data_IF_155749174770
#
_entry.id   IF_155749174770
#
_cell.length_a   1.000
_cell.length_b   1.000
_cell.length_c   1.000
_cell.angle_alpha   90.00
_cell.angle_beta   90.00
_cell.angle_gamma   90.00
#
_symmetry.space_group_name_H-M   'P 1'
#
loop_
_entity.id
_entity.type
_entity.pdbx_description
1 polymer ?
#
# COMPACT_ATOMS: atom_id res chain seq x y z
N UNK A 1 16.19 12.16 32.10
CA UNK A 1 15.03 12.09 31.10
C UNK A 1 14.15 10.50 31.58
N UNK A 2 13.17 10.66 31.75
CA UNK A 2 11.86 9.53 31.71
C UNK A 2 13.04 7.86 30.81
N UNK A 3 13.25 7.00 31.41
CA UNK A 3 13.50 5.80 30.79
C UNK A 3 12.67 5.29 29.24
N UNK A 4 11.31 5.54 29.67
CA UNK A 4 10.12 6.03 28.44
C UNK A 4 10.73 7.08 27.29
N UNK A 5 11.35 8.47 27.69
CA UNK A 5 11.82 9.24 26.65
C UNK A 5 13.17 8.93 25.90
N UNK A 6 13.92 7.90 26.36
CA UNK A 6 15.09 7.69 26.32
C UNK A 6 14.99 6.52 24.86
N UNK A 7 13.90 5.42 25.53
CA UNK A 7 13.50 4.29 24.45
C UNK A 7 12.81 4.85 23.59
N UNK A 8 11.64 6.12 23.60
CA UNK A 8 11.18 6.95 22.04
C UNK A 8 12.28 7.49 21.68
N UNK A 9 13.53 8.14 21.82
CA UNK A 9 14.44 9.14 21.58
C UNK A 9 15.39 7.68 20.52
N UNK A 10 15.53 6.62 20.88
CA UNK A 10 16.31 5.11 20.31
C UNK A 10 15.59 4.89 19.52
N UNK A 11 14.25 4.20 19.58
CA UNK A 11 12.87 4.23 18.40
C UNK A 11 13.02 5.27 16.89
N UNK A 12 12.69 6.73 17.52
CA UNK A 12 13.00 7.61 16.23
C UNK A 12 14.46 7.57 15.62
N UNK A 13 15.35 7.58 16.34
CA UNK A 13 16.34 7.63 15.33
C UNK A 13 16.63 6.32 14.40
N UNK A 14 16.48 5.43 15.09
CA UNK A 14 16.80 4.08 14.45
C UNK A 14 15.75 4.11 13.61
N UNK A 15 14.50 4.51 13.56
CA UNK A 15 14.11 4.46 12.31
C UNK A 15 14.24 5.71 11.14
N UNK A 16 14.73 6.85 11.58
CA UNK A 16 15.05 8.06 10.51
C UNK A 16 16.32 6.97 9.92
N UNK A 17 17.08 6.22 10.72
CA UNK A 17 18.32 5.24 9.98
C UNK A 17 17.99 5.00 8.91
N UNK A 18 16.70 3.89 9.26
CA UNK A 18 16.84 2.79 8.40
C UNK A 18 15.61 3.84 7.15
N UNK A 19 15.36 5.05 7.21
CA UNK A 19 14.32 5.59 6.31
C UNK A 19 15.26 6.32 5.34
N UNK A 20 16.97 6.46 5.75
CA UNK A 20 17.97 6.97 5.20
C UNK A 20 18.99 6.00 4.42
N UNK A 21 18.58 5.02 4.87
CA UNK A 21 19.45 4.23 4.42
C UNK A 21 19.53 4.17 3.11
N UNK A 22 20.70 4.18 2.15
CA UNK A 22 21.01 3.95 0.79
C UNK A 22 20.57 2.37 0.76
N UNK A 23 20.42 2.27 -0.58
CA UNK A 23 20.45 0.98 -1.22
C UNK A 23 21.46 0.97 -2.62
N UNK A 24 22.10 0.39 -2.63
CA UNK A 24 23.63 -0.06 -3.84
C UNK A 24 22.52 -1.21 -4.51
N UNK A 25 23.02 -0.93 -5.74
CA UNK A 25 23.04 -1.35 -6.48
C UNK A 25 24.13 -2.90 -6.50
N UNK A 26 23.63 -4.30 -7.26
CA UNK A 26 24.26 -5.80 -6.81
C UNK A 26 24.62 -5.72 -8.03
N UNK A 27 26.03 -6.48 -7.94
CA UNK A 27 26.74 -6.68 -9.22
C UNK A 27 25.48 -8.02 -10.16
N UNK A 28 24.18 -7.92 -10.49
CA UNK A 28 24.09 -9.08 -11.35
C UNK A 28 23.02 -8.20 -12.01
N UNK A 29 23.37 -8.58 -13.26
CA UNK A 29 22.42 -8.33 -14.52
C UNK A 29 22.17 -9.27 -15.50
N UNK A 30 20.59 -9.43 -16.00
CA UNK A 30 20.28 -10.01 -17.41
C UNK A 30 20.32 -8.92 -18.51
N UNK A 31 20.80 -8.13 -18.13
CA UNK A 31 20.40 -6.87 -19.25
C UNK A 31 18.89 -6.32 -19.53
N UNK A 32 18.03 -6.65 -18.72
CA UNK A 32 16.75 -6.46 -18.06
C UNK A 32 16.17 -5.95 -17.31
N UNK A 33 17.02 -6.22 -16.40
CA UNK A 33 16.37 -5.55 -14.82
C UNK A 33 17.37 -5.37 -13.98
N UNK A 34 17.53 -3.98 -12.98
CA UNK A 34 18.58 -3.79 -12.28
C UNK A 34 18.04 -4.98 -10.67
N UNK A 35 19.07 -5.11 -9.55
CA UNK A 35 18.76 -5.67 -8.31
C UNK A 35 19.34 -4.49 -7.54
N UNK A 36 19.10 -4.72 -6.48
CA UNK A 36 19.33 -3.97 -5.33
C UNK A 36 19.43 -4.82 -4.00
N UNK A 37 20.15 -4.57 -3.00
CA UNK A 37 21.12 -5.14 -1.87
C UNK A 37 19.83 -5.59 -0.83
N UNK A 38 18.52 -4.18 -0.76
CA UNK A 38 17.32 -4.23 0.61
C UNK A 38 16.07 -3.79 -0.84
N UNK A 39 15.28 -4.45 0.41
CA UNK A 39 13.71 -4.46 -0.20
C UNK A 39 13.70 -2.48 0.06
N UNK A 40 12.90 -2.12 -0.91
CA UNK A 40 12.60 -0.69 -0.94
C UNK A 40 11.92 -0.51 0.52
N UNK A 41 11.23 -1.34 0.89
CA UNK A 41 10.05 -0.90 2.22
C UNK A 41 9.59 -2.58 2.90
N UNK A 42 9.91 -2.56 4.00
CA UNK A 42 9.05 -3.32 4.76
C UNK A 42 8.25 -2.68 6.02
N UNK A 43 7.60 -3.60 6.66
CA UNK A 43 6.56 -2.72 7.91
C UNK A 43 7.18 -2.03 8.40
N UNK A 44 8.67 -2.32 8.98
CA UNK A 44 9.58 -1.28 10.03
C UNK A 44 9.40 0.62 9.31
N UNK A 45 9.51 0.12 7.80
CA UNK A 45 9.69 1.56 7.15
C UNK A 45 8.06 2.33 7.28
N UNK A 46 6.81 2.00 7.97
CA UNK A 46 5.67 2.26 8.53
C UNK A 46 6.04 3.67 9.34
N UNK A 47 5.11 4.28 9.48
CA UNK A 47 5.36 5.69 10.30
C UNK A 47 5.06 4.84 11.41
N UNK A 48 5.84 5.40 12.87
CA UNK A 48 5.70 5.01 14.26
C UNK A 48 4.69 5.21 14.78
N UNK A 49 3.67 6.09 14.26
CA UNK A 49 2.70 6.29 15.07
C UNK A 49 1.45 5.44 14.67
N UNK A 50 1.58 4.46 13.82
CA UNK A 50 0.33 3.28 13.23
C UNK A 50 0.77 1.94 13.76
N UNK A 51 2.24 1.66 14.78
CA UNK A 51 3.04 0.68 15.46
C UNK A 51 2.89 1.08 17.06
N UNK A 52 2.75 2.46 17.08
CA UNK A 52 2.97 2.56 18.96
C UNK A 52 2.24 3.81 19.08
N UNK A 53 1.75 3.45 20.41
CA UNK A 53 0.94 4.68 21.46
C UNK A 53 2.12 5.53 21.72
N UNK A 54 2.54 6.59 21.48
CA UNK A 54 4.38 7.36 22.02
C UNK A 54 3.45 8.01 23.09
N UNK A 55 2.55 7.68 23.74
CA UNK A 55 1.97 8.31 25.38
C UNK A 55 2.43 7.44 26.18
N UNK A 56 3.41 8.72 27.64
CA UNK A 56 3.93 7.45 28.63
C UNK A 56 3.03 6.70 29.29
N UNK A 57 1.50 7.72 29.75
CA UNK A 57 0.87 7.51 30.32
C UNK A 57 0.05 5.62 29.91
N UNK A 58 -0.05 5.95 28.92
CA UNK A 58 -0.89 4.79 27.97
C UNK A 58 -0.43 3.63 27.98
N UNK A 59 0.75 4.06 26.89
CA UNK A 59 2.55 2.96 27.12
C UNK A 59 3.52 2.79 27.48
N UNK A 60 3.58 2.86 29.26
CA UNK A 60 5.07 3.52 29.58
C UNK A 60 6.29 2.40 29.47
N UNK A 61 6.34 1.54 29.14
CA UNK A 61 6.84 0.33 28.26
C UNK A 61 7.49 -0.02 26.79
N UNK A 62 6.59 1.86 26.45
CA UNK A 62 6.74 1.88 24.74
C UNK A 62 6.68 0.36 24.09
N UNK A 63 5.47 -0.06 23.84
CA UNK A 63 4.90 -1.84 23.40
C UNK A 63 4.37 -1.30 21.82
N UNK A 64 4.68 -2.24 20.80
CA UNK A 64 4.40 -2.46 19.72
C UNK A 64 3.08 -2.90 20.05
N UNK A 65 2.33 -1.61 19.71
CA UNK A 65 0.18 -1.67 19.88
C UNK A 65 -0.13 -2.64 18.99
N UNK A 66 0.06 -1.69 17.99
CA UNK A 66 -0.57 -2.23 16.28
C UNK A 66 0.25 -3.15 15.51
N UNK A 67 0.42 -4.03 15.39
CA UNK A 67 1.31 -4.95 14.72
C UNK A 67 1.13 -4.71 12.83
N UNK A 68 1.63 -4.21 12.26
CA UNK A 68 2.00 -4.43 10.98
C UNK A 68 2.91 -5.56 10.84
N UNK A 69 2.10 -6.88 10.07
CA UNK A 69 2.65 -7.65 9.02
C UNK A 69 3.47 -7.55 8.21
N UNK A 70 3.14 -6.80 6.97
CA UNK A 70 4.18 -6.92 5.81
C UNK A 70 4.15 -5.37 5.16
N UNK A 71 4.45 -5.36 4.43
CA UNK A 71 4.22 -4.25 3.19
C UNK A 71 4.30 -5.40 1.95
N UNK A 72 3.41 -5.15 0.62
CA UNK A 72 3.24 -6.04 0.07
C UNK A 72 2.68 -5.63 -1.29
N UNK A 73 3.29 -5.51 -2.47
CA UNK A 73 2.83 -5.87 -4.07
C UNK A 73 2.23 -4.44 -3.82
N UNK A 74 2.83 -3.55 -4.56
CA UNK A 74 2.43 -2.04 -4.47
C UNK A 74 2.75 -1.64 -6.15
N UNK A 75 1.63 -0.95 -6.38
CA UNK A 75 1.18 -0.21 -7.66
C UNK A 75 2.20 1.11 -7.56
N UNK A 76 2.90 1.21 -8.66
CA UNK A 76 4.03 2.25 -8.67
C UNK A 76 3.42 2.95 -10.20
N UNK A 77 3.94 4.67 -9.66
CA UNK A 77 3.73 5.48 -11.06
C UNK A 77 4.93 6.86 -10.57
N UNK A 78 5.36 7.72 -11.77
CA UNK A 78 5.95 8.61 -11.80
C UNK A 78 5.25 9.66 -11.33
N UNK A 79 5.38 10.66 -9.86
CA UNK A 79 4.22 11.77 -9.51
C UNK A 79 4.81 13.07 -9.38
N UNK A 80 4.97 13.82 -10.61
CA UNK A 80 5.21 15.10 -10.43
C UNK A 80 7.25 14.52 -11.05
N UNK A 81 8.19 14.69 -9.79
CA UNK A 81 9.61 14.73 -9.62
C UNK A 81 9.78 13.54 -9.23
N UNK A 82 8.35 12.97 -8.65
CA UNK A 82 9.00 11.45 -7.35
C UNK A 82 8.41 10.30 -7.44
N UNK A 83 8.85 9.61 -7.21
CA UNK A 83 8.09 7.76 -7.13
C UNK A 83 7.11 7.81 -6.32
N UNK A 84 6.09 7.68 -6.85
CA UNK A 84 5.40 6.87 -6.06
C UNK A 84 4.26 5.91 -5.69
N UNK A 85 4.72 5.02 -4.39
CA UNK A 85 4.08 3.67 -4.30
C UNK A 85 2.75 3.65 -3.38
N UNK A 86 1.80 3.06 -3.98
CA UNK A 86 0.32 2.76 -3.55
C UNK A 86 0.57 1.69 -2.93
N UNK A 87 0.95 1.29 -1.59
CA UNK A 87 1.46 -0.15 -1.01
C UNK A 87 0.03 -0.51 -0.49
N UNK A 88 0.01 -1.65 -0.42
CA UNK A 88 -0.49 -2.62 0.36
C UNK A 88 0.30 -3.00 1.68
N UNK A 89 -0.50 -2.59 2.95
CA UNK A 89 0.07 -2.74 4.29
C UNK A 89 -1.03 -3.55 4.72
N UNK A 90 -0.14 -4.56 5.40
CA UNK A 90 -1.18 -5.45 6.14
C UNK A 90 -0.95 -5.64 7.59
N UNK A 91 -1.92 -5.82 7.94
CA UNK A 91 -2.10 -6.01 10.10
C UNK A 91 -1.69 -7.44 10.10
N UNK A 92 -1.65 -7.69 11.38
CA UNK A 92 -1.80 -8.91 12.52
C UNK A 92 -2.78 -9.67 12.33
N UNK A 93 -4.41 -9.12 11.44
CA UNK A 93 -5.13 -9.67 11.43
C UNK A 93 -5.00 -10.27 9.94
N UNK A 94 -4.66 -9.95 9.15
CA UNK A 94 -4.32 -10.12 8.01
C UNK A 94 -4.74 -9.88 6.68
N UNK A 95 -5.83 -8.30 7.19
CA UNK A 95 -6.64 -7.83 6.54
C UNK A 95 -5.77 -6.14 6.27
N UNK A 96 -5.80 -5.65 4.77
CA UNK A 96 -4.69 -5.39 4.00
C UNK A 96 -5.59 -3.72 4.00
N UNK A 97 -4.91 -2.34 4.30
CA UNK A 97 -5.37 -1.33 3.29
C UNK A 97 -3.91 -1.10 2.62
N UNK A 98 -4.37 0.48 1.73
CA UNK A 98 -3.51 0.88 1.04
C UNK A 98 -3.05 2.63 1.77
N UNK A 99 -1.50 2.55 1.61
CA UNK A 99 -0.89 3.56 2.28
C UNK A 99 -0.20 4.36 1.28
N UNK A 100 0.53 5.41 0.69
CA UNK A 100 1.15 6.01 0.03
C UNK A 100 2.77 6.05 0.56
N UNK A 101 3.37 5.79 -0.12
CA UNK A 101 4.89 5.98 0.15
C UNK A 101 5.76 6.57 -1.29
N UNK A 102 6.62 7.69 -1.22
CA UNK A 102 7.10 8.63 -2.29
C UNK A 102 8.48 8.35 -1.80
N UNK A 103 9.52 8.34 -3.09
CA UNK A 103 10.77 8.77 -2.95
C UNK A 103 11.22 9.74 -4.09
N UNK A 104 12.24 10.04 -3.92
CA UNK A 104 13.10 11.09 -4.83
C UNK A 104 13.84 10.37 -6.15
N UNK A 105 14.20 9.26 -5.70
CA UNK A 105 14.79 8.53 -6.89
C UNK A 105 14.51 7.33 -7.39
N UNK A 106 13.30 6.45 -6.91
CA UNK A 106 12.50 5.23 -6.69
C UNK A 106 13.53 3.84 -6.41
N UNK A 107 14.41 4.20 -5.71
CA UNK A 107 15.52 3.33 -5.43
C UNK A 107 15.49 2.89 -3.99
N UNK A 108 16.23 4.38 -3.21
CA UNK A 108 16.12 4.22 -1.52
C UNK A 108 14.73 5.65 -1.12
N UNK A 109 15.21 5.91 0.10
CA UNK A 109 14.65 6.82 0.87
C UNK A 109 13.08 7.11 0.91
N UNK A 110 12.27 6.07 0.58
CA UNK A 110 10.86 5.84 0.30
C UNK A 110 10.50 6.27 2.01
N UNK A 111 9.31 7.23 2.37
CA UNK A 111 9.10 7.70 3.22
C UNK A 111 7.26 7.72 3.15
N UNK A 112 6.61 6.84 3.87
CA UNK A 112 5.00 7.06 4.17
C UNK A 112 4.46 8.25 4.38
N UNK A 113 3.60 8.42 3.55
CA UNK A 113 2.51 9.69 3.94
C UNK A 113 2.07 9.17 5.57
N UNK A 114 1.49 10.19 6.23
CA UNK A 114 1.10 10.67 7.71
C UNK A 114 0.07 9.01 7.43
N UNK A 115 -0.91 9.61 6.96
CA UNK A 115 -2.32 8.94 6.70
C UNK A 115 -2.70 7.69 5.47
N UNK A 116 -2.72 6.52 6.18
CA UNK A 116 -3.62 5.74 4.77
C UNK A 116 -4.68 6.38 3.74
N UNK A 117 -4.90 5.64 2.87
CA UNK A 117 -6.08 5.83 1.79
C UNK A 117 -7.56 5.75 2.19
N UNK A 118 -7.93 6.36 3.04
CA UNK A 118 -9.36 6.40 3.02
C UNK A 118 -9.98 6.01 1.81
N UNK A 119 -10.36 4.59 1.71
CA UNK A 119 -10.98 4.19 0.54
C UNK A 119 -12.12 4.13 0.45
N UNK A 120 -13.23 4.82 -0.14
CA UNK A 120 -14.50 5.05 -0.33
C UNK A 120 -15.07 3.60 -0.15
N UNK A 121 -16.37 3.39 0.66
CA UNK A 121 -17.52 2.32 1.18
C UNK A 121 -18.23 2.22 -0.52
N UNK A 122 -18.37 0.78 -1.11
CA UNK A 122 -19.48 0.35 -1.85
C UNK A 122 -20.18 0.21 -1.37
N UNK A 123 -21.29 -0.29 -2.18
CA UNK A 123 -22.91 -0.88 -1.43
C UNK A 123 -22.95 -2.08 -1.07
N UNK A 124 -21.44 -2.95 -1.43
CA UNK A 124 -21.57 -4.39 -1.05
C UNK A 124 -20.01 -3.71 -0.29
N UNK A 125 -19.68 -4.56 0.92
CA UNK A 125 -18.79 -4.60 2.11
C UNK A 125 -17.61 -5.52 1.51
N UNK A 126 -16.49 -5.01 1.56
CA UNK A 126 -15.46 -5.74 1.03
C UNK A 126 -14.72 -6.66 2.56
N UNK A 127 -14.48 -7.56 2.51
CA UNK A 127 -13.78 -8.37 3.62
C UNK A 127 -12.22 -8.26 3.22
N UNK A 128 -11.96 -8.02 2.57
CA UNK A 128 -10.54 -7.29 2.30
C UNK A 128 -10.18 -6.71 0.41
N UNK A 129 -9.48 -5.65 0.70
CA UNK A 129 -9.11 -5.01 -0.77
C UNK A 129 -7.47 -4.86 -0.58
N UNK A 130 -6.75 -5.24 -1.49
CA UNK A 130 -5.15 -5.61 -1.55
C UNK A 130 -4.94 -5.75 -3.17
N UNK A 131 -3.82 -5.75 -3.40
CA UNK A 131 -2.83 -5.44 -4.68
C UNK A 131 -3.23 -4.61 -5.61
N UNK A 132 -3.06 -2.89 -5.87
CA UNK A 132 -3.35 -1.72 -6.27
C UNK A 132 -2.58 -1.96 -7.32
N UNK A 133 -2.58 -1.54 -8.58
CA UNK A 133 -1.93 -1.06 -9.48
C UNK A 133 -2.55 0.28 -10.22
N UNK A 134 -1.60 0.73 -10.48
CA UNK A 134 -1.59 2.22 -10.82
C UNK A 134 -1.17 2.44 -12.32
N UNK A 135 -2.39 3.31 -13.13
CA UNK A 135 -2.56 3.66 -14.28
C UNK A 135 -2.47 5.09 -14.70
N UNK A 136 -1.85 5.83 -15.22
CA UNK A 136 -2.23 7.53 -15.52
C UNK A 136 -2.57 7.10 -16.80
N UNK A 137 -4.00 7.99 -16.78
CA UNK A 137 -4.79 7.19 -18.06
C UNK A 137 -5.18 8.95 -18.65
N UNK A 138 -4.63 8.69 -20.05
CA UNK A 138 -5.28 10.12 -20.96
C UNK A 138 -6.38 10.64 -20.70
N UNK A 139 -7.18 10.54 -19.56
CA UNK A 139 -8.26 11.80 -19.46
C UNK A 139 -7.74 12.22 -18.52
N UNK A 140 -6.96 12.57 -17.71
CA UNK A 140 -5.93 13.17 -16.56
C UNK A 140 -5.90 12.35 -15.28
N UNK A 141 -7.30 11.41 -15.21
CA UNK A 141 -6.84 10.83 -14.12
C UNK A 141 -5.87 9.80 -13.80
N UNK A 142 -5.46 9.43 -12.72
CA UNK A 142 -4.68 8.11 -12.27
C UNK A 142 -6.20 6.96 -11.27
N UNK A 143 -6.14 5.46 -11.92
CA UNK A 143 -6.79 5.08 -11.77
C UNK A 143 -5.79 4.02 -11.05
N UNK A 144 -6.33 3.25 -10.02
CA UNK A 144 -6.22 2.47 -9.26
C UNK A 144 -6.76 0.97 -9.52
N UNK A 145 -6.60 0.29 -9.82
CA UNK A 145 -7.08 -1.35 -9.88
C UNK A 145 -6.78 -2.32 -8.66
N UNK A 146 -7.58 -2.94 -8.38
CA UNK A 146 -7.37 -3.76 -6.97
C UNK A 146 -8.26 -5.05 -7.17
N UNK A 147 -7.80 -5.74 -6.19
CA UNK A 147 -8.69 -7.13 -5.81
C UNK A 147 -9.37 -6.46 -4.41
N UNK A 148 -10.57 -6.78 -4.74
CA UNK A 148 -11.74 -7.08 -3.43
C UNK A 148 -12.21 -8.21 -3.27
N UNK A 149 -12.00 -8.60 -2.49
CA UNK A 149 -12.71 -10.01 -1.67
C UNK A 149 -14.03 -9.79 -1.25
N UNK A 150 -14.99 -11.04 -0.78
CA UNK A 150 -15.94 -10.76 -0.05
C UNK A 150 -16.21 -12.47 0.12
N UNK A 151 -17.05 -12.63 1.43
CA UNK A 151 -17.11 -13.68 1.42
C UNK A 151 -18.46 -14.71 0.30
N UNK A 152 -17.82 -16.04 0.01
CA UNK A 152 -18.77 -16.59 -1.25
C UNK A 152 -20.03 -17.04 0.00
N UNK A 153 -21.10 -16.31 -0.67
CA UNK A 153 -21.91 -16.75 -0.04
C UNK A 153 -23.08 -18.45 -0.26
N UNK A 154 -22.35 -18.63 -1.49
CA UNK A 154 -22.71 -19.86 -1.53
C UNK A 154 -21.99 -21.17 -0.56
N UNK A 155 -20.97 -20.48 0.24
CA UNK A 155 -20.70 -21.36 1.51
C UNK A 155 -20.47 -20.90 2.72
N UNK A 156 -21.83 -20.56 3.31
CA UNK A 156 -21.93 -19.85 4.15
C UNK A 156 -20.99 -20.29 5.78
N UNK A 157 -21.02 -21.99 5.31
CA UNK A 157 -20.56 -22.89 6.85
C UNK A 157 -18.55 -22.50 6.76
N UNK A 158 -17.85 -22.20 5.42
CA UNK A 158 -16.77 -21.94 5.49
C UNK A 158 -16.24 -20.99 5.08
N UNK A 159 -15.87 -19.72 6.63
CA UNK A 159 -15.10 -18.58 6.89
C UNK A 159 -14.18 -17.98 5.82
N UNK A 160 -13.92 -18.98 4.90
CA UNK A 160 -12.53 -18.84 4.28
C UNK A 160 -12.44 -18.84 3.03
N UNK A 161 -14.14 -18.80 2.86
CA UNK A 161 -14.49 -18.96 1.25
C UNK A 161 -14.48 -17.39 0.58
N UNK A 162 -14.02 -17.26 0.18
CA UNK A 162 -13.90 -16.21 -0.88
C UNK A 162 -14.11 -15.98 -1.91
N UNK A 163 -14.67 -14.67 -2.73
CA UNK A 163 -15.06 -14.55 -4.14
C UNK A 163 -14.07 -13.23 -4.69
N UNK A 164 -13.47 -13.08 -5.56
CA UNK A 164 -12.69 -11.89 -5.82
C UNK A 164 -13.21 -11.38 -6.94
N UNK A 165 -13.17 -10.20 -6.69
CA UNK A 165 -13.65 -9.10 -8.10
C UNK A 165 -12.49 -7.75 -8.28
N UNK A 166 -12.46 -7.58 -9.46
CA UNK A 166 -12.03 -6.25 -9.65
C UNK A 166 -12.17 -4.83 -9.38
N UNK A 167 -11.81 -4.53 -8.34
CA UNK A 167 -12.00 -2.65 -7.79
C UNK A 167 -11.46 -2.12 -8.58
N UNK A 168 -12.75 -0.74 -8.75
CA UNK A 168 -11.50 0.30 -9.56
C UNK A 168 -11.98 1.75 -8.57
N UNK A 169 -11.06 2.51 -8.35
CA UNK A 169 -10.76 3.63 -7.64
C UNK A 169 -10.03 4.77 -8.39
N UNK A 170 -10.24 5.89 -8.85
CA UNK A 170 -9.68 7.25 -9.35
C UNK A 170 -9.48 8.20 -8.56
N UNK A 171 -8.17 8.91 -8.76
CA UNK A 171 -7.80 10.18 -8.45
C UNK A 171 -6.70 11.12 -9.24
N UNK A 172 -7.03 11.97 -8.05
CA UNK A 172 -6.06 13.36 -9.47
C UNK A 172 -5.13 13.89 -8.69
N UNK A 173 -4.54 13.86 -7.52
CA UNK A 173 -3.80 14.20 -5.97
C UNK A 173 -3.21 12.97 -5.83
N UNK A 174 -4.09 11.84 -5.63
CA UNK A 174 -3.49 10.74 -5.14
C UNK A 174 -3.94 10.04 -3.03
N UNK A 175 -4.66 11.39 -3.01
CA UNK A 175 -5.14 11.89 -1.75
C UNK A 175 -6.50 11.84 -1.71
N UNK A 176 -7.40 12.21 -2.36
CA UNK A 176 -8.44 11.73 -2.64
C UNK A 176 -9.19 10.99 -3.79
N UNK A 177 -9.95 9.69 -2.91
CA UNK A 177 -10.10 8.56 -4.11
C UNK A 177 -11.96 8.94 -4.04
N UNK A 178 -12.19 8.39 -5.80
CA UNK A 178 -13.31 8.36 -6.00
C UNK A 178 -13.16 6.72 -6.32
N UNK A 179 -14.44 6.12 -5.50
CA UNK A 179 -14.49 4.69 -5.85
C UNK A 179 -15.39 4.63 -7.36
N UNK A 180 -15.31 3.66 -8.04
CA UNK A 180 -15.95 3.11 -8.86
C UNK A 180 -16.52 2.10 -8.27
N UNK A 181 -18.03 1.61 -9.33
CA UNK A 181 -18.20 0.28 -8.86
C UNK A 181 -17.36 -0.84 -10.06
N UNK A 182 -17.40 -1.88 -9.26
CA UNK A 182 -16.53 -3.26 -9.53
C UNK A 182 -16.59 -3.57 -10.74
N UNK A 183 -15.31 -4.07 -11.56
CA UNK A 183 -15.70 -4.71 -13.18
C UNK A 183 -16.40 -5.74 -12.90
N UNK A 184 -17.45 -5.75 -13.63
CA UNK A 184 -18.67 -7.31 -14.11
C UNK A 184 -17.83 -8.39 -14.85
N UNK A 185 -17.64 -9.27 -14.01
CA UNK A 185 -16.67 -10.27 -14.81
C UNK A 185 -17.56 -11.68 -14.88
N UNK A 186 -17.46 -12.88 -15.26
CA UNK A 186 -17.54 -13.90 -15.28
C UNK A 186 -16.60 -14.91 -14.40
N UNK A 187 -15.75 -14.46 -14.38
CA UNK A 187 -14.76 -15.39 -13.86
C UNK A 187 -14.43 -14.59 -12.71
N UNK A 188 -13.59 -15.04 -11.12
CA UNK A 188 -12.85 -14.19 -10.65
C UNK A 188 -11.91 -13.31 -11.18
N UNK A 189 -11.72 -12.26 -10.63
CA UNK A 189 -10.31 -10.99 -11.02
C UNK A 189 -9.54 -11.02 -10.02
N UNK A 190 -8.33 -10.70 -10.44
CA UNK A 190 -7.45 -10.36 -8.97
C UNK A 190 -6.34 -9.08 -9.79
N UNK A 191 -5.88 -9.31 -10.78
CA UNK A 191 -4.79 -8.46 -11.40
C UNK A 191 -4.97 -7.89 -12.62
N UNK A 192 -5.92 -7.15 -12.60
CA UNK A 192 -6.29 -6.47 -14.07
C UNK A 192 -5.73 -4.99 -13.98
N UNK A 193 -5.86 -4.69 -14.98
CA UNK A 193 -4.65 -3.17 -15.35
C UNK A 193 -5.29 -2.67 -16.36
N UNK A 194 -5.41 -1.58 -16.14
CA UNK A 194 -5.92 -0.13 -16.95
C UNK A 194 -5.08 0.04 -18.46
N UNK A 195 -5.36 0.18 -19.21
CA UNK A 195 -4.36 0.65 -20.64
C UNK A 195 -4.67 1.73 -20.17
N UNK A 196 -3.71 2.81 -20.07
CA UNK A 196 -3.49 3.78 -20.36
C UNK A 196 -3.91 5.00 -21.28
N UNK A 197 -4.72 4.23 -22.45
CA UNK A 197 -4.81 5.36 -23.11
C UNK A 197 -6.61 4.25 -23.82
N UNK A 198 -7.41 5.12 -24.27
CA UNK A 198 -9.03 4.48 -24.99
C UNK A 198 -8.27 4.00 -26.37
N UNK A 199 -8.70 2.74 -26.25
CA UNK A 199 -8.56 1.83 -26.95
C UNK A 199 -10.15 1.65 -27.45
N UNK A 200 -10.04 2.17 -29.27
CA UNK A 200 -11.55 2.51 -29.52
C UNK A 200 -12.51 3.35 -29.21
N UNK A 201 -12.13 4.49 -28.36
CA UNK A 201 -12.88 5.14 -27.02
C UNK A 201 -13.50 4.84 -26.26
N UNK A 202 -12.83 3.25 -26.10
CA UNK A 202 -13.38 2.76 -24.84
C UNK A 202 -11.78 2.34 -23.68
N UNK A 203 -12.25 2.74 -22.55
CA UNK A 203 -11.63 2.27 -21.57
C UNK A 203 -11.47 0.56 -21.95
N UNK A 204 -10.00 0.11 -21.75
CA UNK A 204 -9.63 -1.33 -21.88
C UNK A 204 -8.52 -1.94 -21.03
#
# INVERSE_FOLDING_TARGET
MSTFNTKLNVLRLHHEALLAKPNHKVEFGNGIYDRYENPILTAEHTPLEWRYDMNERTNPFLMQRIMINATLNSGAIKWKDKYVLVVRVEGADRKSFFAIAESPNGIDHFRFWDEPITMPDTNQSATNIYDMRLTRHEDGYIYGIFCVERHDDSQPNDLSAAVAAAGIARTKDLKTWERLPDLKSKSQQRNVVLHPEFVNGKYA
#
